data_IF_194942115519
#
_entry.id   IF_194942115519
#
_cell.length_a   1.000
_cell.length_b   1.000
_cell.length_c   1.000
_cell.angle_alpha   90.00
_cell.angle_beta   90.00
_cell.angle_gamma   90.00
#
_symmetry.space_group_name_H-M   'P 1'
#
loop_
_entity.id
_entity.type
_entity.pdbx_description
1 polymer ?
#
# COMPACT_ATOMS: atom_id res chain seq x y z
N UNK A 1 41.87 -6.12 -21.07
CA UNK A 1 40.72 -7.09 -21.40
C UNK A 1 39.43 -5.86 -21.67
N UNK A 2 39.51 -6.08 -23.20
CA UNK A 2 38.21 -5.53 -23.84
C UNK A 2 37.45 -6.41 -23.45
N UNK A 3 36.38 -6.00 -22.89
CA UNK A 3 34.73 -6.66 -21.91
C UNK A 3 34.46 -6.93 -23.35
N UNK A 4 33.98 -8.33 -23.03
CA UNK A 4 33.19 -9.22 -24.10
C UNK A 4 31.64 -9.07 -24.26
N UNK A 5 31.14 -7.82 -23.26
CA UNK A 5 29.87 -7.35 -22.86
C UNK A 5 29.54 -6.66 -24.08
N UNK A 6 29.72 -6.29 -24.88
CA UNK A 6 29.12 -5.21 -26.03
C UNK A 6 27.67 -5.51 -26.06
N UNK A 7 27.53 -7.18 -26.38
CA UNK A 7 25.93 -7.86 -27.01
C UNK A 7 25.72 -7.74 -25.57
N UNK A 8 25.71 -7.68 -24.38
CA UNK A 8 24.71 -7.11 -23.09
C UNK A 8 24.31 -5.86 -23.28
N UNK A 9 25.19 -4.77 -23.33
CA UNK A 9 25.20 -3.44 -24.30
C UNK A 9 23.75 -2.98 -24.56
N UNK A 10 24.37 -3.56 -25.70
CA UNK A 10 23.06 -3.59 -26.91
C UNK A 10 21.83 -3.81 -26.61
N UNK A 11 22.06 -5.47 -25.93
CA UNK A 11 20.28 -5.79 -25.85
C UNK A 11 19.82 -4.90 -25.05
N UNK A 12 20.39 -4.24 -23.84
CA UNK A 12 19.63 -3.68 -22.70
C UNK A 12 19.24 -2.10 -23.23
N UNK A 13 20.06 -1.61 -24.39
CA UNK A 13 20.34 -0.35 -24.62
C UNK A 13 19.03 0.03 -25.42
N UNK A 14 18.76 -0.82 -26.77
CA UNK A 14 18.26 -0.73 -28.02
C UNK A 14 16.64 -0.83 -27.96
N UNK A 15 15.96 -1.55 -26.20
CA UNK A 15 14.81 -1.14 -26.01
C UNK A 15 14.10 -0.76 -24.97
N UNK A 16 15.33 0.15 -24.36
CA UNK A 16 15.34 0.73 -22.88
C UNK A 16 15.19 1.81 -23.26
N UNK A 17 13.83 2.92 -22.86
CA UNK A 17 13.31 4.08 -23.10
C UNK A 17 13.10 4.82 -22.00
N UNK A 18 13.29 3.94 -20.61
CA UNK A 18 13.05 4.32 -19.21
C UNK A 18 13.95 4.33 -18.44
N UNK A 19 13.94 5.39 -18.00
CA UNK A 19 15.67 5.36 -16.97
C UNK A 19 15.30 6.08 -15.65
N UNK A 20 14.86 5.00 -14.82
CA UNK A 20 14.64 5.43 -13.50
C UNK A 20 15.51 5.53 -12.43
N UNK A 21 16.20 6.45 -11.64
CA UNK A 21 17.31 6.55 -10.78
C UNK A 21 16.32 5.94 -9.41
N UNK A 22 16.18 5.26 -9.35
CA UNK A 22 15.82 4.16 -7.88
C UNK A 22 16.11 5.16 -6.64
N UNK A 23 17.20 5.75 -6.02
CA UNK A 23 17.78 6.43 -4.88
C UNK A 23 17.07 7.62 -5.01
N UNK A 24 17.06 8.46 -6.05
CA UNK A 24 15.86 9.46 -6.03
C UNK A 24 14.89 9.41 -6.18
N UNK A 25 14.18 8.30 -6.53
CA UNK A 25 12.77 8.36 -5.89
C UNK A 25 12.47 7.80 -4.63
N UNK A 26 13.39 6.76 -4.19
CA UNK A 26 13.30 6.57 -2.79
C UNK A 26 13.71 7.75 -1.69
N UNK A 27 14.45 8.63 -1.92
CA UNK A 27 14.81 9.99 -1.37
C UNK A 27 13.39 11.01 -1.55
N UNK A 28 12.53 10.86 -2.72
CA UNK A 28 11.50 11.56 -2.83
C UNK A 28 10.79 11.39 -2.05
N UNK A 29 10.45 9.90 -2.06
CA UNK A 29 9.00 9.56 -0.97
C UNK A 29 8.85 9.92 0.18
N UNK A 30 10.66 9.45 0.70
CA UNK A 30 10.73 9.53 2.10
C UNK A 30 10.70 11.08 2.81
N UNK A 31 11.46 12.10 1.83
CA UNK A 31 11.57 13.51 2.08
C UNK A 31 9.87 13.87 2.45
N UNK A 32 9.21 13.60 1.07
CA UNK A 32 7.84 14.07 1.07
C UNK A 32 6.76 13.36 2.23
N UNK A 33 7.27 12.25 3.04
CA UNK A 33 6.35 11.80 4.19
C UNK A 33 6.87 12.33 5.61
N UNK A 34 8.29 13.12 5.34
CA UNK A 34 8.68 13.91 6.07
C UNK A 34 8.13 15.14 6.22
N UNK A 35 7.84 15.91 4.81
CA UNK A 35 7.47 17.32 5.08
C UNK A 35 6.04 17.47 4.89
N UNK A 36 5.28 16.11 4.37
CA UNK A 36 3.83 16.31 5.04
C UNK A 36 2.93 16.53 6.18
N UNK A 37 3.80 15.79 7.25
CA UNK A 37 3.86 16.31 8.68
C UNK A 37 5.08 16.80 9.48
N UNK A 38 5.94 17.94 9.14
CA UNK A 38 6.72 18.48 9.47
C UNK A 38 7.88 17.48 10.77
N UNK A 39 8.23 16.51 10.29
CA UNK A 39 8.71 15.17 11.22
C UNK A 39 9.72 16.02 11.64
N UNK A 40 10.55 16.82 11.16
CA UNK A 40 11.82 16.89 11.41
C UNK A 40 11.85 18.55 12.26
N UNK A 41 13.05 18.56 13.09
CA UNK A 41 13.03 19.96 13.80
C UNK A 41 13.17 21.16 12.89
N UNK A 42 13.94 21.17 11.44
CA UNK A 42 13.88 22.04 10.78
C UNK A 42 12.23 22.89 10.38
N UNK A 43 11.81 21.96 9.91
CA UNK A 43 10.33 22.52 9.98
C UNK A 43 9.44 23.49 10.73
N UNK A 44 9.84 24.10 11.72
CA UNK A 44 9.95 24.60 13.02
C UNK A 44 9.93 26.28 12.33
N UNK A 45 11.39 26.22 11.17
CA UNK A 45 11.64 27.29 10.12
C UNK A 45 10.65 27.08 8.98
N UNK A 46 9.19 28.17 8.63
CA UNK A 46 8.49 28.25 8.00
C UNK A 46 9.93 28.41 6.26
N UNK A 47 10.43 29.24 6.50
CA UNK A 47 11.15 29.25 5.19
C UNK A 47 12.15 27.96 4.47
N UNK A 48 12.41 27.27 5.58
CA UNK A 48 12.82 25.62 5.16
C UNK A 48 11.59 24.89 4.52
N UNK A 49 10.52 24.98 5.02
CA UNK A 49 9.57 24.46 4.71
C UNK A 49 8.88 24.30 3.01
N UNK A 50 9.31 25.76 2.76
CA UNK A 50 8.66 26.47 1.48
C UNK A 50 9.35 26.28 0.41
N UNK A 51 10.60 26.15 1.37
CA UNK A 51 11.90 25.59 0.37
C UNK A 51 11.96 23.91 -0.14
N UNK A 52 12.08 23.16 0.99
CA UNK A 52 11.95 21.67 1.01
C UNK A 52 10.66 21.24 0.06
N UNK A 53 9.23 22.52 -0.19
CA UNK A 53 8.23 21.98 -0.87
C UNK A 53 9.01 22.71 -2.60
N UNK A 54 9.61 23.27 -2.83
CA UNK A 54 10.09 23.83 -3.77
C UNK A 54 11.33 22.93 -4.62
N UNK A 55 12.24 22.10 -3.78
CA UNK A 55 13.09 20.75 -4.02
C UNK A 55 12.14 19.26 -4.39
N UNK A 56 11.21 19.07 -3.59
CA UNK A 56 10.72 18.10 -3.80
C UNK A 56 9.53 18.77 -5.51
N UNK A 57 9.15 19.76 -5.67
CA UNK A 57 8.18 20.13 -6.80
C UNK A 57 9.46 19.72 -7.68
N UNK A 58 10.56 20.13 -8.18
CA UNK A 58 11.25 20.29 -8.93
C UNK A 58 11.93 19.01 -9.51
N UNK A 59 11.82 18.08 -7.98
CA UNK A 59 12.49 16.53 -7.96
C UNK A 59 11.59 15.40 -8.83
N UNK A 60 9.96 15.91 -8.41
CA UNK A 60 9.08 14.98 -9.23
C UNK A 60 8.94 15.82 -10.17
N UNK A 61 9.13 16.97 -11.28
CA UNK A 61 9.01 17.14 -12.29
C UNK A 61 10.16 16.37 -13.17
N UNK A 62 11.65 16.11 -12.33
CA UNK A 62 12.41 15.04 -12.94
C UNK A 62 12.10 13.65 -13.24
N UNK A 63 11.15 12.92 -12.29
CA UNK A 63 10.97 11.84 -12.35
C UNK A 63 10.06 11.93 -13.31
N UNK A 64 8.73 12.71 -13.47
CA UNK A 64 7.88 12.09 -14.38
C UNK A 64 8.76 12.27 -15.84
N UNK A 65 9.63 14.06 -15.80
CA UNK A 65 10.15 13.34 -17.51
C UNK A 65 11.07 12.26 -17.61
N UNK A 66 11.64 11.11 -16.04
CA UNK A 66 11.93 10.28 -16.52
C UNK A 66 11.30 8.88 -17.07
N UNK A 67 9.69 9.26 -17.17
CA UNK A 67 8.71 8.45 -17.14
C UNK A 67 8.09 8.55 -18.67
N UNK A 68 9.13 9.90 -19.41
CA UNK A 68 8.75 10.47 -20.91
C UNK A 68 7.59 11.02 -20.73
N UNK A 69 7.04 12.16 -19.48
CA UNK A 69 6.09 13.00 -19.99
C UNK A 69 7.03 14.53 -20.42
N UNK A 70 6.17 14.97 -21.19
CA UNK A 70 6.99 16.46 -21.68
C UNK A 70 7.29 17.39 -20.71
N UNK A 71 8.22 18.52 -21.03
CA UNK A 71 8.14 18.75 -19.61
C UNK A 71 7.05 19.81 -19.33
N UNK A 72 6.21 20.61 -20.29
CA UNK A 72 4.80 21.37 -19.63
C UNK A 72 4.05 20.14 -19.11
N UNK A 73 3.99 18.94 -19.16
CA UNK A 73 2.72 18.22 -18.91
C UNK A 73 3.40 17.64 -17.60
N UNK A 74 4.54 17.01 -16.94
CA UNK A 74 5.90 17.13 -15.82
C UNK A 74 5.14 18.17 -14.80
N UNK A 75 5.30 19.71 -15.31
CA UNK A 75 5.37 20.74 -14.56
C UNK A 75 3.79 20.70 -14.17
N UNK A 76 3.49 20.76 -14.77
CA UNK A 76 1.70 20.63 -14.67
C UNK A 76 1.51 19.65 -13.68
N UNK A 77 1.50 18.04 -13.66
CA UNK A 77 1.50 17.26 -12.90
C UNK A 77 1.75 17.10 -11.08
N UNK A 78 2.84 18.25 -11.76
CA UNK A 78 3.54 18.30 -10.32
C UNK A 78 2.87 19.66 -9.61
N UNK A 79 2.54 20.73 -10.06
CA UNK A 79 1.87 21.64 -9.83
C UNK A 79 0.56 20.79 -9.22
N UNK A 80 -0.41 20.40 -9.90
CA UNK A 80 -1.61 19.80 -9.11
C UNK A 80 -1.43 19.01 -8.20
N UNK A 81 -0.62 18.21 -8.09
CA UNK A 81 0.23 17.33 -7.10
C UNK A 81 0.09 17.91 -5.59
N UNK A 82 0.89 19.03 -5.50
CA UNK A 82 1.08 20.02 -5.09
C UNK A 82 0.07 20.38 -4.38
N UNK A 83 -0.74 21.06 -4.92
CA UNK A 83 -1.93 21.91 -4.95
C UNK A 83 -2.82 21.23 -4.32
N UNK A 84 -2.53 19.94 -4.27
CA UNK A 84 -3.62 18.88 -3.24
C UNK A 84 -3.04 18.19 -2.32
N UNK A 85 -2.02 18.59 -1.64
CA UNK A 85 -1.59 18.35 -1.03
C UNK A 85 -1.87 18.66 0.79
N UNK A 86 -2.63 19.75 0.58
CA UNK A 86 -3.76 19.83 1.62
C UNK A 86 -4.89 18.81 1.96
N UNK A 87 -5.60 18.46 1.25
CA UNK A 87 -6.21 17.84 0.80
C UNK A 87 -6.05 16.12 1.24
N UNK A 88 -4.65 15.90 0.38
CA UNK A 88 -4.27 14.88 0.97
C UNK A 88 -3.52 14.88 2.80
N UNK A 89 -3.29 16.02 3.12
CA UNK A 89 -3.09 15.88 4.42
C UNK A 89 -3.89 15.44 5.55
N UNK A 90 -5.15 15.77 4.95
CA UNK A 90 -6.56 15.90 5.62
C UNK A 90 -6.82 14.82 5.38
N UNK A 91 -6.77 13.69 4.67
CA UNK A 91 -7.19 12.55 4.52
C UNK A 91 -6.43 11.57 5.23
N UNK A 92 -5.03 12.01 5.07
CA UNK A 92 -3.59 11.10 6.39
C UNK A 92 -4.20 11.16 8.30
N UNK A 93 -4.83 12.76 8.26
CA UNK A 93 -5.14 12.83 9.41
C UNK A 93 -6.60 11.78 9.60
N UNK A 94 -6.92 11.72 8.73
CA UNK A 94 -8.24 10.53 9.30
C UNK A 94 -7.86 9.31 9.49
N UNK A 95 -6.77 8.64 8.63
CA UNK A 95 -6.46 8.07 8.55
C UNK A 95 -5.61 7.39 10.12
N UNK A 96 -4.70 8.21 10.59
CA UNK A 96 -4.21 8.29 11.90
C UNK A 96 -5.10 8.57 13.30
N UNK A 97 -5.73 9.23 12.63
CA UNK A 97 -6.95 9.30 14.22
C UNK A 97 -7.63 7.26 13.94
N UNK A 98 -7.61 7.16 12.91
CA UNK A 98 -8.16 5.23 13.03
C UNK A 98 -7.36 4.25 13.72
N UNK A 99 -6.01 4.69 13.67
CA UNK A 99 -5.16 4.24 14.40
C UNK A 99 -4.81 4.37 15.70
N UNK A 100 -5.32 5.46 16.12
CA UNK A 100 -4.95 6.25 17.72
C UNK A 100 -6.48 6.10 18.25
N UNK A 101 -7.46 5.51 17.56
CA UNK A 101 -9.22 5.66 18.32
C UNK A 101 -9.52 4.22 18.54
N UNK A 102 -8.22 2.77 17.70
CA UNK A 102 -8.60 1.77 17.62
C UNK A 102 -7.74 0.89 17.84
N UNK A 103 -6.08 0.77 18.03
CA UNK A 103 -5.30 0.55 17.95
C UNK A 103 -5.10 0.96 20.08
N UNK A 104 -5.45 -0.04 20.75
CA UNK A 104 -5.37 0.26 22.33
C UNK A 104 -3.21 0.80 22.62
N UNK A 105 -2.67 -0.25 21.72
CA UNK A 105 -0.84 0.30 22.08
C UNK A 105 -0.77 1.86 21.52
N UNK A 106 -1.59 2.43 20.47
CA UNK A 106 -1.49 3.54 19.96
C UNK A 106 -1.39 4.82 21.39
N UNK A 107 -0.56 5.46 21.67
CA UNK A 107 -0.26 6.50 22.47
C UNK A 107 -0.79 7.64 22.02
N UNK A 108 -0.30 8.23 21.22
CA UNK A 108 0.73 9.47 20.58
C UNK A 108 0.32 9.44 18.75
N UNK A 109 0.03 10.64 18.48
CA UNK A 109 -0.15 11.01 17.03
C UNK A 109 1.34 10.52 16.96
N UNK A 110 2.40 11.06 17.31
CA UNK A 110 3.95 11.24 17.55
C UNK A 110 4.45 9.22 17.07
N UNK A 111 3.95 8.98 17.71
CA UNK A 111 4.33 7.40 17.92
C UNK A 111 4.10 6.93 16.33
N UNK A 112 2.52 6.76 16.48
CA UNK A 112 2.11 6.42 15.16
C UNK A 112 2.77 7.36 13.82
N UNK A 113 3.24 7.99 13.49
CA UNK A 113 3.62 9.19 12.35
C UNK A 113 5.25 8.70 12.14
N UNK A 114 5.84 7.88 13.70
CA UNK A 114 7.54 8.05 13.50
C UNK A 114 7.44 6.44 13.17
N UNK A 115 6.74 5.12 13.90
CA UNK A 115 6.94 3.68 14.19
C UNK A 115 5.98 3.46 13.69
N UNK A 116 4.84 3.38 13.20
CA UNK A 116 3.74 2.51 12.78
C UNK A 116 4.03 2.47 11.09
N UNK A 117 4.20 0.76 10.97
CA UNK A 117 4.48 0.71 9.20
C UNK A 117 3.23 0.90 8.49
N UNK A 118 2.04 0.37 9.06
CA UNK A 118 1.23 0.57 8.68
C UNK A 118 0.49 1.93 8.06
N UNK A 119 0.96 3.01 9.08
CA UNK A 119 0.74 4.35 8.95
C UNK A 119 1.51 4.62 7.17
N UNK A 120 2.99 4.35 6.98
CA UNK A 120 4.15 4.58 6.26
C UNK A 120 3.06 4.07 4.96
N UNK A 121 2.84 2.88 5.00
CA UNK A 121 2.60 2.13 4.20
C UNK A 121 1.05 2.75 3.20
N UNK A 122 0.08 3.13 3.80
CA UNK A 122 -1.03 4.12 3.18
C UNK A 122 -0.99 5.76 3.31
N UNK A 123 0.23 6.19 4.01
CA UNK A 123 0.44 7.66 3.27
C UNK A 123 1.21 7.48 1.94
N UNK A 124 2.44 6.44 1.77
CA UNK A 124 3.22 6.00 0.23
C UNK A 124 1.34 5.94 -0.62
N UNK A 125 0.66 5.00 -0.07
CA UNK A 125 -0.09 4.36 -1.27
C UNK A 125 -0.39 5.44 -1.43
N UNK A 126 -1.32 6.46 -0.52
CA UNK A 126 -2.38 7.58 -0.93
C UNK A 126 -1.33 9.31 -1.80
N UNK A 127 -0.49 9.09 -1.91
CA UNK A 127 0.74 9.12 -2.69
C UNK A 127 0.89 8.57 -4.29
N UNK A 128 0.92 7.44 -4.06
CA UNK A 128 1.25 6.79 -5.18
C UNK A 128 -0.32 6.48 -6.01
N UNK A 129 -1.27 6.62 -5.47
CA UNK A 129 -2.77 7.08 -6.28
C UNK A 129 -2.96 8.08 -7.08
N UNK A 130 -2.50 9.09 -6.50
CA UNK A 130 -2.59 10.44 -7.01
C UNK A 130 -1.64 10.62 -8.11
N UNK A 131 -0.14 9.96 -8.65
CA UNK A 131 0.48 9.66 -9.47
C UNK A 131 -0.01 8.96 -10.07
N UNK A 132 -0.52 7.77 -9.57
CA UNK A 132 -0.89 6.70 -10.75
C UNK A 132 -2.62 7.15 -11.68
N UNK A 133 -3.14 8.40 -11.06
CA UNK A 133 -4.51 9.17 -11.23
C UNK A 133 -3.94 10.12 -12.63
N UNK A 134 -2.52 10.66 -12.55
CA UNK A 134 -2.11 11.54 -13.29
C UNK A 134 -0.88 10.67 -14.48
N UNK A 135 -1.65 9.33 -14.82
CA UNK A 135 -0.70 8.41 -15.71
C UNK A 135 0.62 8.37 -15.40
N UNK A 136 1.07 8.67 -14.71
CA UNK A 136 2.72 8.28 -13.79
C UNK A 136 2.44 7.09 -13.21
N UNK A 137 2.40 5.90 -14.35
CA UNK A 137 1.92 4.41 -13.82
C UNK A 137 3.19 3.88 -13.24
N UNK A 138 4.32 4.17 -13.70
CA UNK A 138 5.66 3.51 -13.29
C UNK A 138 6.47 3.84 -12.13
N UNK A 139 6.41 5.58 -12.06
CA UNK A 139 6.61 6.16 -11.15
C UNK A 139 5.56 5.37 -9.91
N UNK A 140 4.63 5.53 -9.83
CA UNK A 140 3.50 5.72 -8.70
C UNK A 140 3.87 3.80 -8.50
N UNK A 141 4.29 2.70 -9.12
CA UNK A 141 4.52 2.10 -8.79
C UNK A 141 5.74 1.18 -7.86
N UNK A 142 6.58 1.99 -8.21
CA UNK A 142 8.35 2.49 -7.88
C UNK A 142 8.13 2.52 -6.67
N UNK A 143 7.30 3.69 -6.24
CA UNK A 143 6.55 4.25 -5.01
C UNK A 143 5.99 3.50 -4.23
N UNK A 144 5.30 2.53 -4.82
CA UNK A 144 4.13 1.94 -3.88
C UNK A 144 5.37 0.30 -3.28
N UNK A 145 5.87 -0.24 -4.35
CA UNK A 145 7.33 -0.98 -4.32
C UNK A 145 8.26 -0.53 -3.45
N UNK A 146 8.58 0.66 -3.13
CA UNK A 146 9.45 1.28 -2.28
C UNK A 146 8.63 0.59 -0.52
N UNK A 147 7.72 1.51 -0.31
CA UNK A 147 6.82 1.02 1.10
C UNK A 147 6.51 -0.60 0.96
N UNK A 148 6.04 -1.06 0.07
CA UNK A 148 6.48 -2.88 0.21
C UNK A 148 7.77 -3.60 0.61
N UNK A 149 8.40 -2.99 0.20
CA UNK A 149 10.10 -3.47 0.71
C UNK A 149 10.25 -3.14 2.07
N UNK A 150 9.53 -1.91 2.59
CA UNK A 150 10.52 -1.16 4.21
C UNK A 150 8.92 -1.82 4.89
N UNK A 151 7.85 -2.20 4.33
CA UNK A 151 6.80 -2.57 5.78
C UNK A 151 6.52 -4.18 5.39
N UNK A 152 6.49 -4.63 4.20
CA UNK A 152 5.93 -6.30 3.97
C UNK A 152 4.68 -5.96 3.62
N UNK A 153 4.12 -4.64 3.20
CA UNK A 153 2.50 -4.05 2.81
C UNK A 153 2.42 -3.68 1.29
N UNK A 154 1.69 -4.59 0.50
CA UNK A 154 1.66 -4.37 -1.15
C UNK A 154 0.60 -4.34 -0.99
N UNK A 155 0.07 -2.74 -1.59
CA UNK A 155 -0.93 -2.30 -1.96
C UNK A 155 -0.48 -1.47 -3.47
N UNK A 156 -1.66 -2.22 -4.23
CA UNK A 156 -1.42 -1.56 -5.96
C UNK A 156 -1.88 0.47 -5.22
N UNK A 157 -0.82 0.61 -6.30
CA UNK A 157 -1.82 2.66 -6.39
C UNK A 157 -2.64 2.76 -7.27
N UNK A 158 -3.34 1.85 -7.65
CA UNK A 158 -4.70 1.72 -8.46
C UNK A 158 -5.60 1.34 -7.32
N UNK A 159 -5.65 0.66 -6.39
CA UNK A 159 -6.67 0.27 -5.40
C UNK A 159 -7.16 1.55 -4.93
N UNK A 160 -8.59 1.70 -4.44
CA UNK A 160 -9.57 2.43 -4.23
C UNK A 160 -10.18 2.24 -2.75
N UNK A 161 -9.12 3.11 -1.66
CA UNK A 161 -8.93 3.01 -0.54
C UNK A 161 -9.84 4.60 0.18
N UNK A 162 -11.28 4.33 0.84
CA UNK A 162 -11.98 5.37 1.29
C UNK A 162 -10.77 5.99 2.57
N UNK A 163 -11.37 6.61 3.38
CA UNK A 163 -11.15 7.58 4.66
C UNK A 163 -11.46 6.87 5.99
N UNK A 164 -10.09 6.78 6.73
CA UNK A 164 -9.98 6.46 8.34
C UNK A 164 -9.89 4.93 8.27
N UNK A 165 -8.94 4.48 7.40
CA UNK A 165 -8.26 3.45 6.89
C UNK A 165 -7.53 3.12 8.07
N UNK A 166 -7.70 1.56 8.48
CA UNK A 166 -6.56 1.18 9.32
C UNK A 166 -5.72 -0.23 8.78
N UNK A 167 -4.47 0.03 9.13
CA UNK A 167 -3.78 -1.37 9.10
C UNK A 167 -3.16 -1.48 10.09
N UNK A 168 -3.51 -2.47 11.34
CA UNK A 168 -2.71 -2.88 12.16
C UNK A 168 -1.67 -4.22 11.87
N UNK A 169 -0.77 -3.84 12.66
CA UNK A 169 0.51 -4.46 12.36
C UNK A 169 1.00 -4.84 10.65
N UNK A 170 0.15 -5.28 10.10
CA UNK A 170 0.55 -5.54 8.46
C UNK A 170 1.30 -6.20 7.71
N UNK A 171 2.17 -6.74 8.25
CA UNK A 171 3.24 -7.38 7.60
C UNK A 171 2.56 -8.67 6.55
N UNK A 172 2.44 -8.88 4.97
CA UNK A 172 1.82 -10.21 4.14
C UNK A 172 0.55 -9.08 3.78
N UNK A 173 0.04 -8.31 4.13
CA UNK A 173 -1.03 -7.70 3.50
C UNK A 173 -0.73 -7.76 2.04
N UNK A 174 -1.68 -7.97 1.21
CA UNK A 174 -1.43 -8.30 -0.50
C UNK A 174 -2.96 -7.44 -0.67
N UNK A 175 -2.93 -6.13 -1.44
CA UNK A 175 -4.31 -5.31 -2.19
C UNK A 175 -4.10 -4.99 -3.32
N UNK A 176 -4.87 -5.59 -3.76
CA UNK A 176 -4.79 -5.55 -5.53
C UNK A 176 -5.26 -4.68 -6.46
N UNK A 177 -4.65 -4.57 -7.79
CA UNK A 177 -5.10 -3.60 -8.55
C UNK A 177 -6.43 -2.75 -8.49
N UNK A 178 -7.39 -3.26 -8.77
CA UNK A 178 -8.88 -3.27 -8.61
C UNK A 178 -9.66 -3.21 -7.35
N UNK A 179 -9.19 -3.37 -6.49
CA UNK A 179 -9.82 -2.84 -4.98
C UNK A 179 -10.32 -2.15 -4.83
N UNK A 180 -11.27 -2.42 -4.40
CA UNK A 180 -12.46 -1.06 -3.66
C UNK A 180 -12.83 -1.85 -2.10
N UNK A 181 -11.94 -0.30 -1.28
CA UNK A 181 -12.32 -0.32 0.57
C UNK A 181 -12.83 0.79 0.50
N UNK A 182 -14.14 0.47 1.49
CA UNK A 182 -14.82 1.59 2.36
C UNK A 182 -14.32 2.45 2.93
N UNK A 183 -14.81 2.99 3.91
CA UNK A 183 -14.73 3.98 4.93
C UNK A 183 -14.74 2.81 6.21
N UNK A 184 -13.55 3.31 7.10
CA UNK A 184 -13.65 2.86 8.74
C UNK A 184 -12.82 1.16 8.28
N UNK A 185 -12.51 0.95 7.73
CA UNK A 185 -12.14 -0.55 7.71
C UNK A 185 -10.81 -0.80 7.75
N UNK A 186 -10.79 -2.14 8.80
CA UNK A 186 -9.50 -2.19 9.51
C UNK A 186 -8.96 -3.58 9.02
N UNK A 187 -7.87 -3.67 8.30
CA UNK A 187 -7.44 -4.53 8.36
C UNK A 187 -6.06 -5.36 9.12
N UNK A 188 -5.78 -6.11 9.29
CA UNK A 188 -4.82 -6.73 10.03
C UNK A 188 -3.74 -7.52 9.17
N UNK A 189 -2.46 -7.90 9.83
CA UNK A 189 -1.10 -8.81 9.02
C UNK A 189 -2.08 -10.06 8.41
N UNK A 190 -1.47 -9.95 7.25
CA UNK A 190 -1.43 -11.29 6.41
C UNK A 190 -3.27 -11.05 5.76
N UNK A 191 -3.60 -10.18 5.54
CA UNK A 191 -4.52 -10.44 4.59
C UNK A 191 -4.45 -10.08 3.20
N UNK A 192 -5.41 -10.98 2.33
CA UNK A 192 -4.94 -10.99 0.87
C UNK A 192 -6.24 -10.64 0.37
N UNK A 193 -6.41 -9.54 -0.29
CA UNK A 193 -7.54 -9.05 -1.26
C UNK A 193 -7.01 -9.30 -2.34
N UNK A 194 -7.22 -10.39 -3.60
CA UNK A 194 -6.42 -10.71 -4.25
C UNK A 194 -7.36 -11.57 -5.60
N UNK A 195 -7.24 -11.76 -6.85
CA UNK A 195 -8.02 -12.36 -7.81
C UNK A 195 -8.29 -13.53 -7.54
N UNK A 196 -9.14 -14.06 -8.05
CA UNK A 196 -9.58 -15.72 -8.14
C UNK A 196 -8.90 -16.51 -9.27
N UNK A 197 -8.91 -15.56 -10.78
CA UNK A 197 -7.96 -16.31 -11.36
C UNK A 197 -7.12 -14.90 -12.20
N UNK A 198 -6.39 -15.14 -12.81
CA UNK A 198 -5.28 -14.09 -14.05
C UNK A 198 -5.58 -14.23 -15.12
N UNK A 199 -6.13 -13.51 -16.10
CA UNK A 199 -5.93 -13.78 -17.85
C UNK A 199 -5.66 -12.92 -17.98
N UNK A 200 -4.60 -12.99 -19.06
CA UNK A 200 -3.95 -11.32 -19.45
C UNK A 200 -5.23 -10.87 -20.31
N UNK A 201 -6.00 -11.34 -20.86
CA UNK A 201 -7.06 -10.98 -21.72
C UNK A 201 -8.21 -10.15 -20.63
N UNK A 202 -8.46 -10.33 -19.81
CA UNK A 202 -8.78 -9.83 -18.65
C UNK A 202 -8.61 -8.86 -17.80
N UNK A 203 -7.16 -8.15 -18.29
CA UNK A 203 -6.51 -7.84 -17.39
C UNK A 203 -6.77 -6.12 -17.17
N UNK A 204 -7.96 -5.80 -17.74
CA UNK A 204 -8.33 -4.00 -17.58
C UNK A 204 -9.69 -4.66 -16.51
N UNK A 205 -10.70 -5.90 -16.51
CA UNK A 205 -11.87 -5.95 -15.39
C UNK A 205 -11.04 -6.37 -13.58
N UNK A 206 -12.36 -5.58 -13.64
CA UNK A 206 -12.48 -6.08 -12.12
C UNK A 206 -12.37 -7.23 -11.59
N UNK A 207 -11.06 -7.50 -10.91
CA UNK A 207 -10.51 -9.01 -10.30
C UNK A 207 -10.72 -8.82 -8.70
N UNK A 208 -10.55 -7.71 -8.35
CA UNK A 208 -10.11 -8.27 -6.93
C UNK A 208 -11.64 -7.85 -6.06
N UNK A 209 -12.14 -8.15 -4.85
CA UNK A 209 -13.05 -7.93 -3.98
C UNK A 209 -13.43 -6.45 -3.67
N UNK A 210 -14.47 -6.46 -3.19
CA UNK A 210 -14.79 -4.47 -3.03
C UNK A 210 -15.18 -5.03 -1.17
N UNK A 211 -14.69 -4.22 -0.32
CA UNK A 211 -14.81 -4.18 0.80
C UNK A 211 -15.62 -3.05 0.97
N UNK A 212 -17.21 -3.25 1.74
CA UNK A 212 -17.80 -2.11 2.47
C UNK A 212 -17.42 -1.53 3.48
N UNK A 213 -18.15 -0.39 4.17
CA UNK A 213 -17.82 0.48 4.95
C UNK A 213 -18.00 -0.23 6.10
N UNK A 214 -16.92 0.08 7.14
CA UNK A 214 -16.99 -0.47 8.89
C UNK A 214 -16.54 -2.26 8.48
N UNK A 215 -16.27 -2.29 7.69
CA UNK A 215 -15.56 -4.01 7.72
C UNK A 215 -14.41 -4.12 8.98
N UNK A 216 -14.47 -5.26 9.25
CA UNK A 216 -12.79 -5.99 9.68
C UNK A 216 -12.71 -6.99 8.99
N UNK A 217 -11.29 -6.94 9.14
CA UNK A 217 -10.69 -8.00 8.57
C UNK A 217 -9.37 -8.72 9.16
N UNK A 218 -9.69 -9.64 9.98
CA UNK A 218 -8.55 -9.97 10.81
C UNK A 218 -7.64 -11.08 10.07
N UNK A 219 -6.73 -11.12 10.69
CA UNK A 219 -5.16 -11.84 10.29
C UNK A 219 -5.35 -13.06 9.21
N UNK A 220 -4.73 -12.93 8.50
CA UNK A 220 -4.43 -14.20 7.48
C UNK A 220 -5.99 -14.29 6.53
N UNK A 221 -6.56 -13.64 6.71
CA UNK A 221 -7.75 -14.12 5.87
C UNK A 221 -7.56 -13.49 4.27
N UNK A 222 -7.92 -14.76 3.34
CA UNK A 222 -7.68 -14.48 2.15
C UNK A 222 -8.88 -14.25 1.02
N UNK A 223 -9.20 -12.72 0.87
CA UNK A 223 -10.60 -12.95 0.21
C UNK A 223 -10.40 -12.36 -1.77
N UNK A 224 -11.03 -13.32 -2.65
CA UNK A 224 -10.50 -13.39 -4.12
C UNK A 224 -11.75 -13.24 -4.32
N UNK A 225 -11.66 -12.60 -5.54
CA UNK A 225 -12.55 -12.29 -6.89
C UNK A 225 -13.40 -10.96 -7.11
N UNK A 226 -13.32 -10.11 -8.07
CA UNK A 226 -13.98 -9.15 -8.40
C UNK A 226 -15.27 -8.79 -8.53
N UNK A 227 -16.21 -10.14 -8.38
CA UNK A 227 -17.93 -9.96 -7.82
C UNK A 227 -18.02 -10.45 -6.22
N UNK A 228 -16.65 -10.78 -5.54
CA UNK A 228 -16.87 -10.77 -4.01
C UNK A 228 -16.97 -9.47 -3.49
N UNK A 229 -18.37 -9.08 -2.55
CA UNK A 229 -18.83 -8.13 -2.00
C UNK A 229 -18.54 -8.36 -0.61
N UNK A 230 -17.98 -7.90 0.12
CA UNK A 230 -17.74 -7.72 1.73
C UNK A 230 -18.82 -6.69 2.08
N UNK A 231 -20.30 -7.00 2.45
CA UNK A 231 -21.22 -6.25 3.59
C UNK A 231 -20.82 -5.77 4.47
N UNK A 232 -21.34 -4.26 4.61
CA UNK A 232 -21.42 -3.40 5.56
C UNK A 232 -21.11 -3.79 7.19
N UNK A 233 -20.41 -3.05 7.86
CA UNK A 233 -20.55 -3.73 8.99
C UNK A 233 -20.05 -5.11 9.40
N UNK A 234 -19.75 -5.98 8.14
CA UNK A 234 -19.42 -7.57 8.46
C UNK A 234 -17.91 -7.28 9.11
N UNK A 235 -17.75 -8.40 9.79
CA UNK A 235 -16.40 -9.29 10.47
C UNK A 235 -15.95 -10.70 9.78
N UNK A 236 -14.55 -10.46 9.69
CA UNK A 236 -14.13 -11.45 9.06
C UNK A 236 -13.24 -12.02 9.66
N UNK A 237 -13.48 -13.06 10.03
CA UNK A 237 -12.16 -13.76 11.36
C UNK A 237 -11.11 -14.14 10.59
N UNK A 238 -9.95 -14.81 11.17
CA UNK A 238 -8.36 -14.82 10.78
C UNK A 238 -8.32 -16.34 10.28
N UNK A 239 -7.85 -16.37 9.32
CA UNK A 239 -7.27 -17.75 8.39
C UNK A 239 -8.90 -18.08 8.03
N UNK A 240 -9.56 -17.49 7.02
CA UNK A 240 -10.64 -17.95 6.22
C UNK A 240 -10.28 -17.83 5.26
N UNK A 241 -10.75 -18.20 4.40
CA UNK A 241 -10.73 -18.65 2.79
C UNK A 241 -11.90 -18.12 1.87
N UNK A 242 -12.34 -17.04 1.64
CA UNK A 242 -13.44 -16.52 0.81
C UNK A 242 -13.46 -16.05 -0.55
N UNK A 243 -14.10 -16.47 -1.45
CA UNK A 243 -14.55 -16.52 -2.65
C UNK A 243 -15.55 -15.99 -3.04
N UNK A 244 -16.85 -15.59 -2.52
CA UNK A 244 -17.93 -15.84 -2.64
C UNK A 244 -18.65 -14.70 -1.50
N UNK A 245 -19.72 -13.70 -1.88
CA UNK A 245 -19.88 -12.42 -1.42
C UNK A 245 -20.68 -12.66 -0.23
N UNK A 246 -20.42 -11.78 0.73
CA UNK A 246 -20.74 -11.96 2.82
C UNK A 246 -21.65 -10.54 2.41
N UNK A 247 -23.44 -10.90 2.88
CA UNK A 247 -23.70 -10.02 3.71
C UNK A 247 -23.39 -9.03 4.86
N UNK A 248 -24.19 -7.71 4.77
CA UNK A 248 -23.79 -7.04 5.60
C UNK A 248 -24.20 -7.41 7.14
N UNK A 249 -23.76 -6.86 7.89
CA UNK A 249 -23.85 -7.24 9.26
C UNK A 249 -23.22 -8.56 10.08
N UNK A 250 -22.72 -9.53 9.11
CA UNK A 250 -21.73 -11.08 8.83
C UNK A 250 -21.05 -10.91 10.29
N UNK A 251 -20.91 -12.13 10.53
CA UNK A 251 -19.71 -12.37 11.32
C UNK A 251 -18.99 -14.19 10.72
N UNK A 252 -18.02 -13.73 10.23
CA UNK A 252 -17.08 -14.78 9.52
C UNK A 252 -16.28 -16.01 10.38
N UNK A 253 -16.29 -17.01 10.55
CA UNK A 253 -14.91 -17.95 10.88
C UNK A 253 -15.47 -19.15 11.01
N UNK A 254 -13.66 -19.19 10.94
CA UNK A 254 -13.51 -20.85 11.15
C UNK A 254 -14.02 -21.50 12.14
N UNK A 255 -14.60 -23.11 11.94
CA UNK A 255 -15.01 -23.92 12.97
C UNK A 255 -13.97 -25.12 13.12
N UNK A 256 -12.40 -24.96 13.59
CA UNK A 256 -11.64 -26.00 14.03
C UNK A 256 -11.71 -26.40 15.46
N UNK A 257 -11.44 -27.67 14.52
CA UNK A 257 -11.39 -28.95 16.03
C UNK A 257 -9.61 -28.98 16.30
N UNK A 258 -9.43 -28.74 17.60
CA UNK A 258 -8.04 -29.00 18.07
C UNK A 258 -8.32 -30.25 19.04
N UNK A 259 -7.59 -31.39 18.61
CA UNK A 259 -7.39 -32.57 19.33
C UNK A 259 -5.66 -32.38 20.11
N UNK A 260 -5.92 -32.62 21.42
CA UNK A 260 -5.39 -32.53 22.64
C UNK A 260 -5.26 -34.30 22.87
N UNK A 261 -3.72 -34.91 22.46
CA UNK A 261 -3.45 -36.06 23.18
C UNK A 261 -2.32 -35.98 24.31
N UNK A 262 -2.82 -36.78 25.01
CA UNK A 262 -1.63 -36.83 26.16
C UNK A 262 -0.06 -37.46 25.64
N UNK A 263 1.07 -36.87 25.91
CA UNK A 263 2.11 -37.73 25.58
C UNK A 263 2.05 -39.34 25.98
N UNK A 264 2.06 -39.70 26.91
CA UNK A 264 1.81 -41.18 27.91
C UNK A 264 1.76 -42.06 26.55
N UNK A 265 0.75 -41.92 25.87
CA UNK A 265 0.48 -43.16 24.79
C UNK A 265 0.79 -42.88 23.32
N UNK A 266 2.30 -41.69 23.27
CA UNK A 266 3.01 -41.93 21.75
C UNK A 266 4.16 -42.47 22.20
N UNK A 267 4.39 -44.15 21.56
CA UNK A 267 5.88 -44.61 21.65
C UNK A 267 6.93 -44.53 20.62
N UNK A 268 6.68 -43.33 20.01
CA UNK A 268 7.56 -42.95 19.06
C UNK A 268 7.73 -41.45 18.54
N UNK A 269 8.90 -40.72 18.33
CA UNK A 269 8.84 -39.27 18.20
C UNK A 269 8.09 -39.06 16.95
N UNK A 270 7.01 -38.31 16.82
CA UNK A 270 6.80 -37.59 15.49
C UNK A 270 7.48 -37.41 14.93
N UNK A 271 8.11 -37.73 13.82
CA UNK A 271 8.92 -37.30 12.28
C UNK A 271 7.69 -36.16 11.81
N UNK A 272 8.13 -35.04 11.58
CA UNK A 272 7.39 -34.07 10.98
C UNK A 272 8.48 -34.18 9.98
N UNK A 273 8.37 -34.87 8.51
CA UNK A 273 9.33 -34.44 7.35
C UNK A 273 8.39 -33.19 6.55
N UNK A 274 9.11 -32.22 6.86
CA UNK A 274 8.64 -31.03 5.90
C UNK A 274 8.91 -31.09 4.36
#
# INVERSE_FOLDING_TARGET
MKSNNKHLYQSNFLDKKIFFNKKKIKYWINEMTEWLFCSQKEYIDFSFFEQKEEELTALLVQLLEAEQFSNEDAIKVATDFFGNCEKLHQLLLKDLNAILEFDPAAKSKNEILIAYPGFFAITVHRIAFQLWDHKARILARLIAEHAHSKTGIDIHPAAVIGEHFLIDHGTGIVIGETAIIGNNVKIYQGVTLGALTVSKDDAEEKRHPTIEDNVTIYANATILGGKTIIGKDAVIGGNVWITNSIPAQSLVYHKSEIVIKNKEKFPEALNFSI
#
